data_IF_196696957480
#
_entry.id   IF_196696957480
#
_cell.length_a   1.000
_cell.length_b   1.000
_cell.length_c   1.000
_cell.angle_alpha   90.00
_cell.angle_beta   90.00
_cell.angle_gamma   90.00
#
_symmetry.space_group_name_H-M   'P 1'
#
loop_
_entity.id
_entity.type
_entity.pdbx_description
1 polymer ?
#
# COMPACT_ATOMS: atom_id res chain seq x y z
N UNK A 1 9.09 -26.74 -16.55
CA UNK A 1 9.42 -27.42 -15.65
C UNK A 1 8.53 -27.11 -14.24
N UNK A 2 8.17 -26.02 -14.10
CA UNK A 2 7.75 -24.96 -12.41
C UNK A 2 6.61 -25.71 -12.26
N UNK A 3 5.88 -26.25 -13.21
CA UNK A 3 4.45 -26.89 -12.78
C UNK A 3 4.09 -28.12 -11.40
N UNK A 4 5.87 -28.66 -11.59
CA UNK A 4 5.91 -30.07 -10.74
C UNK A 4 6.49 -29.76 -9.37
N UNK A 5 6.74 -28.50 -8.86
CA UNK A 5 7.37 -28.05 -7.68
C UNK A 5 6.19 -28.52 -6.68
N UNK A 6 6.40 -28.69 -5.55
CA UNK A 6 5.52 -28.86 -4.59
C UNK A 6 5.20 -27.13 -4.09
N UNK A 7 4.37 -26.93 -3.77
CA UNK A 7 4.00 -25.72 -3.46
C UNK A 7 4.95 -24.58 -2.09
N UNK A 8 5.38 -25.59 -1.45
CA UNK A 8 6.84 -24.40 -0.53
C UNK A 8 7.52 -24.83 -1.06
N UNK A 9 8.14 -25.55 -2.17
CA UNK A 9 8.94 -25.23 -2.75
C UNK A 9 9.33 -24.46 -3.67
N UNK A 10 7.96 -24.03 -4.36
CA UNK A 10 7.71 -22.79 -5.05
C UNK A 10 7.69 -21.53 -4.19
N UNK A 11 7.16 -21.95 -3.16
CA UNK A 11 7.46 -20.47 -2.44
C UNK A 11 8.86 -19.93 -2.06
N UNK A 12 9.12 -21.16 -1.49
CA UNK A 12 11.19 -20.79 -1.41
C UNK A 12 11.61 -20.21 -2.44
N UNK A 13 11.55 -20.83 -3.67
CA UNK A 13 12.13 -20.27 -4.86
C UNK A 13 11.94 -18.71 -5.09
N UNK A 14 10.69 -18.81 -5.14
CA UNK A 14 10.23 -17.25 -5.23
C UNK A 14 10.84 -16.34 -3.92
N UNK A 15 10.61 -16.52 -2.75
CA UNK A 15 11.54 -15.96 -1.67
C UNK A 15 13.10 -15.97 -2.17
N UNK A 16 13.24 -16.58 -2.03
CA UNK A 16 15.13 -16.75 -2.59
C UNK A 16 15.46 -15.73 -3.78
N UNK A 17 14.69 -15.84 -5.14
CA UNK A 17 15.06 -14.87 -6.11
C UNK A 17 14.71 -13.71 -5.69
N UNK A 18 13.72 -13.61 -5.08
CA UNK A 18 13.36 -12.12 -4.53
C UNK A 18 14.72 -11.23 -3.76
N UNK A 19 14.82 -11.85 -2.53
CA UNK A 19 16.40 -11.76 -1.72
C UNK A 19 17.29 -11.44 -2.96
N UNK A 20 17.94 -12.46 -3.49
CA UNK A 20 18.33 -12.39 -4.61
C UNK A 20 18.78 -10.90 -5.38
N UNK A 21 18.00 -10.99 -6.02
CA UNK A 21 17.54 -9.73 -6.93
C UNK A 21 17.59 -8.44 -6.21
N UNK A 22 16.92 -8.47 -4.58
CA UNK A 22 17.21 -7.13 -3.95
C UNK A 22 18.02 -6.53 -3.30
N UNK A 23 18.71 -7.71 -3.16
CA UNK A 23 20.67 -7.99 -2.64
C UNK A 23 21.27 -7.80 -3.84
N UNK A 24 21.09 -7.62 -5.08
CA UNK A 24 21.83 -7.11 -6.00
C UNK A 24 21.78 -5.69 -6.79
N UNK A 25 20.37 -5.68 -6.53
CA UNK A 25 20.08 -4.20 -6.80
C UNK A 25 20.23 -2.90 -5.41
N UNK A 26 20.27 -3.39 -4.23
CA UNK A 26 20.98 -2.78 -3.23
C UNK A 26 22.51 -2.56 -3.59
N UNK A 27 22.97 -3.48 -3.87
CA UNK A 27 24.63 -3.22 -3.82
C UNK A 27 25.13 -2.47 -5.16
N UNK A 28 24.40 -2.51 -6.50
CA UNK A 28 24.59 -1.77 -7.67
C UNK A 28 23.96 -0.18 -8.02
N UNK A 29 23.06 -0.21 -6.92
CA UNK A 29 22.32 1.18 -7.33
C UNK A 29 22.48 1.99 -5.93
N UNK A 30 23.08 3.29 -6.04
CA UNK A 30 22.55 4.55 -5.07
C UNK A 30 21.40 4.69 -4.87
N UNK A 31 20.39 4.93 -5.61
CA UNK A 31 18.71 4.91 -4.91
C UNK A 31 18.26 6.79 -4.77
N UNK A 32 17.17 6.72 -4.20
CA UNK A 32 16.89 8.34 -3.96
C UNK A 32 17.35 8.25 -2.27
N UNK A 33 18.84 9.30 -2.87
CA UNK A 33 19.09 9.38 -1.52
C UNK A 33 18.64 10.13 -0.30
N UNK A 34 18.07 11.07 -0.66
CA UNK A 34 17.37 12.17 0.16
C UNK A 34 16.63 11.37 1.18
N UNK A 35 15.73 10.00 0.70
CA UNK A 35 14.98 9.34 1.73
C UNK A 35 15.57 8.49 2.80
N UNK A 36 16.28 7.88 2.15
CA UNK A 36 17.61 6.85 2.65
C UNK A 36 18.39 7.75 4.11
N UNK A 37 18.99 9.14 3.64
CA UNK A 37 19.66 10.23 4.59
C UNK A 37 18.05 10.76 5.63
N UNK A 38 16.90 10.25 5.35
CA UNK A 38 15.97 11.18 6.42
C UNK A 38 16.16 10.06 7.19
N UNK A 39 15.95 8.42 6.88
CA UNK A 39 15.65 7.38 7.89
C UNK A 39 17.17 6.83 8.50
N UNK A 40 18.25 7.72 8.14
CA UNK A 40 19.41 7.55 8.94
C UNK A 40 20.14 8.74 9.91
N UNK A 41 18.56 9.81 9.50
CA UNK A 41 18.99 10.63 11.06
C UNK A 41 17.41 10.26 12.09
N UNK A 42 17.11 9.43 11.62
CA UNK A 42 15.91 8.31 12.97
C UNK A 42 16.37 7.76 12.87
N UNK A 43 17.16 7.32 12.69
CA UNK A 43 18.35 5.65 13.23
C UNK A 43 18.96 6.44 14.62
N UNK A 44 19.78 7.67 14.15
CA UNK A 44 20.46 8.28 15.36
C UNK A 44 19.70 9.27 16.04
N UNK A 45 18.52 9.61 15.91
CA UNK A 45 17.72 10.00 17.10
C UNK A 45 17.43 8.92 17.74
N UNK A 46 16.93 7.89 17.41
CA UNK A 46 16.27 6.54 18.50
C UNK A 46 17.78 6.42 19.23
N UNK A 47 19.07 6.16 18.25
CA UNK A 47 20.20 5.77 19.14
C UNK A 47 20.79 6.61 20.10
N UNK A 48 20.52 7.93 20.36
CA UNK A 48 20.73 9.03 21.35
C UNK A 48 19.73 8.95 22.99
N UNK A 49 18.34 9.16 22.14
CA UNK A 49 17.14 9.47 22.79
C UNK A 49 16.24 8.30 23.43
N UNK A 50 17.00 6.99 22.96
CA UNK A 50 16.01 5.55 22.70
C UNK A 50 14.58 5.82 21.95
N UNK A 51 13.66 4.89 22.12
CA UNK A 51 12.48 5.31 21.56
C UNK A 51 11.61 6.35 22.25
N UNK A 52 11.47 6.62 23.41
CA UNK A 52 10.94 7.22 24.31
C UNK A 52 10.90 8.48 23.88
N UNK A 53 12.08 9.05 23.54
CA UNK A 53 12.55 10.74 23.08
C UNK A 53 12.65 10.82 21.64
N UNK A 54 12.61 9.94 20.60
CA UNK A 54 12.89 9.82 19.37
C UNK A 54 12.81 11.04 18.68
N UNK A 55 10.99 11.46 19.14
CA UNK A 55 9.76 12.24 18.52
C UNK A 55 10.01 13.69 19.24
N UNK A 56 11.17 13.81 20.15
CA UNK A 56 11.26 15.55 20.97
C UNK A 56 11.58 15.92 20.29
N UNK A 57 13.00 15.87 18.90
CA UNK A 57 13.38 16.39 18.31
C UNK A 57 12.21 17.01 17.14
N UNK A 58 11.28 16.73 16.96
CA UNK A 58 10.63 16.72 15.58
C UNK A 58 11.43 16.05 14.30
N UNK A 59 10.69 16.48 13.01
CA UNK A 59 11.41 15.48 11.79
C UNK A 59 11.31 14.17 11.21
N UNK A 60 10.62 13.48 12.86
CA UNK A 60 9.77 11.78 12.12
C UNK A 60 8.33 12.21 12.26
N UNK A 61 7.87 12.01 10.77
CA UNK A 61 6.58 11.71 9.89
C UNK A 61 6.28 10.41 10.21
N UNK A 62 6.94 9.11 10.52
CA UNK A 62 6.38 8.07 10.61
C UNK A 62 6.12 7.51 12.07
N UNK A 63 4.92 6.63 11.95
CA UNK A 63 4.62 6.28 13.15
C UNK A 63 5.60 5.25 13.87
N UNK A 64 4.88 4.67 15.19
CA UNK A 64 6.66 4.39 16.06
C UNK A 64 6.92 2.89 15.44
N UNK A 65 6.46 2.16 14.55
CA UNK A 65 6.86 0.62 14.44
C UNK A 65 8.05 0.51 13.40
N UNK A 66 8.36 1.37 12.44
CA UNK A 66 9.61 1.48 11.94
C UNK A 66 10.94 2.06 12.61
N UNK A 67 10.60 2.87 13.77
CA UNK A 67 11.45 3.13 14.69
C UNK A 67 12.01 1.97 15.53
N UNK A 68 11.11 1.17 15.79
CA UNK A 68 12.13 -0.59 16.47
C UNK A 68 12.77 -0.99 15.38
N UNK A 69 12.77 -1.06 14.39
CA UNK A 69 13.77 -1.23 13.24
C UNK A 69 14.58 -0.69 13.29
N UNK A 70 14.61 0.36 12.86
CA UNK A 70 15.46 1.42 13.18
C UNK A 70 16.74 1.04 14.66
N UNK A 71 16.22 1.21 15.57
CA UNK A 71 16.44 1.22 16.53
C UNK A 71 17.61 -0.63 16.96
N UNK A 72 17.31 -1.38 16.70
CA UNK A 72 17.27 -2.48 16.09
C UNK A 72 18.75 -2.53 15.30
N UNK A 73 18.40 -2.23 13.96
CA UNK A 73 19.29 -1.99 12.99
C UNK A 73 20.77 -0.69 14.03
N UNK A 74 20.50 0.01 13.73
CA UNK A 74 21.65 0.68 15.06
C UNK A 74 22.11 -0.05 15.84
N UNK A 75 21.88 -0.64 17.07
CA UNK A 75 22.73 -1.52 17.82
C UNK A 75 23.55 -2.24 17.29
N UNK A 76 23.01 -3.22 15.92
CA UNK A 76 23.52 -3.84 15.05
C UNK A 76 24.68 -3.74 14.13
N UNK A 77 24.37 -2.12 13.71
CA UNK A 77 25.20 -1.70 12.84
C UNK A 77 26.53 -0.94 13.70
N UNK A 78 26.14 -0.51 15.10
CA UNK A 78 27.14 -0.47 15.93
C UNK A 78 28.09 -1.53 16.49
N UNK A 79 27.45 -2.88 16.78
CA UNK A 79 28.14 -3.87 16.93
C UNK A 79 29.14 -4.71 15.97
N UNK A 80 28.72 -4.04 15.08
CA UNK A 80 29.64 -4.49 13.84
C UNK A 80 30.27 -3.33 12.94
N UNK A 81 30.64 -2.51 13.40
CA UNK A 81 31.08 -1.12 13.38
C UNK A 81 30.80 -0.74 11.71
N UNK A 82 29.58 -0.97 11.22
CA UNK A 82 28.89 -0.62 10.28
C UNK A 82 29.10 1.19 9.57
N UNK A 83 29.46 1.30 8.48
CA UNK A 83 29.50 2.76 8.12
C UNK A 83 28.25 3.01 7.40
N UNK A 84 26.91 3.51 8.04
CA UNK A 84 25.76 3.98 7.67
C UNK A 84 25.85 4.59 7.20
N UNK A 85 25.82 5.05 5.69
CA UNK A 85 25.65 5.95 4.53
C UNK A 85 24.44 6.49 3.48
N UNK A 86 23.72 7.24 3.25
CA UNK A 86 22.95 7.32 2.03
C UNK A 86 23.50 6.72 1.12
N UNK A 87 22.87 6.31 0.33
CA UNK A 87 23.22 5.62 -1.28
C UNK A 87 23.81 4.34 -1.09
N UNK A 88 24.46 3.43 -0.02
CA UNK A 88 24.81 2.02 0.12
C UNK A 88 23.81 1.28 0.38
N UNK A 89 24.52 0.07 0.14
CA UNK A 89 23.65 -1.29 0.36
C UNK A 89 22.94 -1.36 2.06
N UNK A 90 23.75 -0.83 3.09
CA UNK A 90 23.45 -0.85 4.31
C UNK A 90 22.49 0.03 4.47
N UNK A 91 21.88 1.38 3.89
CA UNK A 91 20.93 2.30 3.99
C UNK A 91 19.74 1.41 3.75
N UNK A 92 19.63 0.70 2.77
CA UNK A 92 18.81 -0.38 1.90
C UNK A 92 18.14 -2.10 2.85
N UNK A 93 19.30 -1.98 3.64
CA UNK A 93 19.26 -3.80 4.29
C UNK A 93 17.77 -3.93 4.85
N UNK A 94 17.50 -2.54 6.21
CA UNK A 94 16.67 -2.63 7.11
C UNK A 94 15.13 -2.79 6.26
N UNK A 95 14.54 -2.50 4.94
CA UNK A 95 13.55 -2.78 4.52
C UNK A 95 13.71 -4.07 3.13
N UNK A 96 14.98 -4.53 2.72
CA UNK A 96 15.18 -5.67 2.39
C UNK A 96 14.58 -6.99 3.59
N UNK A 97 14.92 -6.83 4.65
CA UNK A 97 15.04 -7.81 5.76
C UNK A 97 13.46 -8.35 6.14
N UNK A 98 12.84 -6.56 6.26
CA UNK A 98 11.94 -6.00 6.41
C UNK A 98 10.81 -7.31 5.52
N UNK A 99 10.87 -6.91 4.34
CA UNK A 99 9.96 -7.51 3.08
C UNK A 99 10.46 -9.00 2.92
N UNK A 100 11.73 -9.86 2.94
CA UNK A 100 11.88 -10.97 3.32
C UNK A 100 11.31 -11.99 4.04
N UNK A 101 10.99 -11.26 5.43
CA UNK A 101 10.65 -11.54 6.67
C UNK A 101 8.76 -11.37 6.54
N UNK A 102 8.22 -10.87 5.21
CA UNK A 102 6.95 -10.44 5.41
C UNK A 102 6.37 -11.38 4.25
N UNK A 103 7.39 -12.28 3.29
CA UNK A 103 7.24 -13.16 2.55
C UNK A 103 6.50 -14.72 2.91
N UNK A 104 6.89 -14.90 3.94
CA UNK A 104 6.05 -16.21 4.91
C UNK A 104 5.22 -16.24 5.22
N UNK A 105 4.42 -14.82 5.74
CA UNK A 105 3.43 -14.41 6.08
C UNK A 105 2.47 -14.31 5.27
N UNK A 106 2.79 -13.82 3.84
CA UNK A 106 1.63 -13.90 2.66
C UNK A 106 1.84 -14.94 2.07
N UNK A 107 2.60 -16.56 2.54
CA UNK A 107 2.04 -17.69 2.20
C UNK A 107 1.12 -18.09 3.17
N UNK A 108 1.28 -17.94 4.00
CA UNK A 108 0.42 -18.32 5.72
C UNK A 108 -0.99 -17.69 5.33
N UNK A 109 -1.08 -16.28 4.63
CA UNK A 109 -2.11 -15.80 4.08
C UNK A 109 -3.15 -16.64 2.77
N UNK A 110 -1.74 -16.83 1.99
CA UNK A 110 -2.83 -17.52 0.75
C UNK A 110 -3.35 -18.83 1.27
N UNK A 111 -3.09 -19.54 2.33
CA UNK A 111 -4.04 -20.77 3.05
C UNK A 111 -5.18 -21.12 2.65
N UNK A 112 -5.91 -22.04 2.08
CA UNK A 112 -7.24 -22.27 1.86
C UNK A 112 -7.56 -21.39 -0.14
N UNK A 113 -6.63 -21.09 -0.69
CA UNK A 113 -6.60 -21.13 -2.06
C UNK A 113 -6.47 -22.46 -2.23
N UNK A 114 -7.21 -22.25 -3.68
CA UNK A 114 -6.84 -23.45 -5.33
C UNK A 114 -4.96 -23.39 -5.31
N UNK A 115 -4.28 -24.38 -5.31
CA UNK A 115 -2.46 -24.62 -5.22
C UNK A 115 -2.26 -23.46 -6.35
N UNK A 116 -2.61 -23.73 -7.68
CA UNK A 116 -2.46 -22.79 -8.61
C UNK A 116 -2.63 -21.37 -7.98
N UNK A 117 -3.39 -20.77 -7.60
CA UNK A 117 -3.62 -19.32 -7.58
C UNK A 117 -2.70 -19.32 -6.49
N UNK A 118 -2.64 -19.90 -5.29
CA UNK A 118 -1.29 -19.67 -4.61
C UNK A 118 -0.08 -19.50 -4.83
N UNK A 119 0.45 -19.89 -6.20
CA UNK A 119 1.55 -20.01 -6.25
C UNK A 119 1.47 -18.96 -7.27
N UNK A 120 0.61 -18.57 -8.19
CA UNK A 120 0.59 -17.08 -8.38
C UNK A 120 0.37 -15.84 -7.74
N UNK A 121 -0.32 -15.98 -6.65
CA UNK A 121 -0.49 -14.68 -5.35
C UNK A 121 1.03 -14.71 -4.83
N UNK A 122 2.14 -16.00 -4.64
CA UNK A 122 3.50 -15.54 -4.07
C UNK A 122 4.19 -15.24 -4.97
N UNK A 123 4.34 -15.61 -6.32
CA UNK A 123 4.78 -14.73 -7.36
C UNK A 123 4.76 -13.57 -7.81
N UNK A 124 3.63 -13.26 -7.80
CA UNK A 124 3.33 -11.89 -7.90
C UNK A 124 3.77 -10.88 -6.52
N UNK A 125 4.00 -11.45 -5.47
CA UNK A 125 4.07 -10.91 -4.10
C UNK A 125 5.46 -10.37 -3.93
N UNK A 126 6.22 -11.85 -4.27
CA UNK A 126 7.31 -11.49 -4.27
C UNK A 126 8.46 -11.18 -5.28
N UNK A 127 7.76 -11.00 -6.31
CA UNK A 127 8.81 -10.51 -7.80
C UNK A 127 7.89 -9.19 -8.19
N UNK A 128 7.48 -8.71 -7.18
CA UNK A 128 6.78 -7.58 -7.64
C UNK A 128 7.43 -6.74 -8.39
N UNK A 129 7.88 -6.26 -8.72
CA UNK A 129 8.82 -5.16 -9.71
C UNK A 129 9.50 -3.83 -8.82
N UNK A 130 7.54 -3.21 -8.61
CA UNK A 130 7.52 -2.09 -7.75
C UNK A 130 7.84 -2.19 -6.55
N UNK A 131 7.63 -3.26 -6.05
CA UNK A 131 8.09 -3.85 -4.21
C UNK A 131 9.01 -3.74 -4.29
N UNK A 132 10.19 -4.54 -5.16
CA UNK A 132 11.16 -4.31 -5.13
C UNK A 132 12.15 -3.23 -5.30
N UNK A 133 11.49 -2.48 -6.51
CA UNK A 133 12.14 -1.06 -6.59
C UNK A 133 12.22 -0.65 -5.62
N UNK A 134 10.92 -0.23 -4.96
CA UNK A 134 10.71 0.76 -3.50
C UNK A 134 11.68 0.36 -2.55
N UNK A 135 11.35 -1.18 -2.39
CA UNK A 135 12.42 -1.49 -0.95
C UNK A 135 13.95 -1.03 -1.68
N UNK A 136 14.48 -2.50 -2.46
CA UNK A 136 15.96 -2.46 -2.93
C UNK A 136 16.91 -1.47 -3.55
N UNK A 137 16.24 -0.42 -4.54
CA UNK A 137 16.79 0.38 -5.17
C UNK A 137 16.55 1.65 -4.48
N UNK A 138 15.06 1.89 -4.03
CA UNK A 138 14.45 3.22 -3.26
C UNK A 138 14.81 3.54 -2.10
N UNK A 139 14.93 2.53 -0.88
CA UNK A 139 15.59 2.17 0.51
C UNK A 139 14.31 2.79 1.06
N UNK A 140 13.25 2.66 0.70
CA UNK A 140 11.59 2.38 0.92
C UNK A 140 11.31 1.51 2.20
N UNK A 141 10.07 1.68 2.54
CA UNK A 141 9.42 0.56 3.15
C UNK A 141 8.20 0.58 3.42
N UNK A 142 7.66 0.79 2.50
CA UNK A 142 6.07 0.88 1.97
C UNK A 142 5.45 -0.24 2.04
N UNK A 143 6.53 -1.61 1.69
CA UNK A 143 6.29 -3.14 1.42
C UNK A 143 5.38 -3.36 3.16
N UNK A 144 5.61 -2.79 4.29
CA UNK A 144 5.26 -2.77 5.46
C UNK A 144 3.78 -2.62 5.82
N UNK A 145 3.03 -1.24 5.08
CA UNK A 145 1.74 -1.46 5.62
C UNK A 145 0.77 -1.51 4.11
N UNK A 146 1.37 -1.70 2.70
CA UNK A 146 0.42 -2.68 2.00
C UNK A 146 0.26 -3.29 2.10
N UNK A 147 1.43 -4.80 3.13
CA UNK A 147 0.84 -6.20 3.57
C UNK A 147 0.00 -5.94 4.14
N UNK A 148 0.80 -5.33 5.24
CA UNK A 148 -0.52 -5.08 6.49
C UNK A 148 -1.98 -4.85 6.21
N UNK A 149 -2.27 -4.02 5.44
CA UNK A 149 -3.67 -3.38 4.68
C UNK A 149 -3.72 -4.45 4.13
N UNK A 150 -3.07 -5.57 2.93
CA UNK A 150 -3.65 -6.41 2.43
C UNK A 150 -4.26 -7.45 3.15
N UNK A 151 -3.38 -7.88 4.25
CA UNK A 151 -3.73 -9.06 5.29
C UNK A 151 -4.95 -8.49 5.81
N UNK A 152 -4.92 -7.79 6.46
CA UNK A 152 -6.38 -6.92 7.11
C UNK A 152 -7.44 -7.44 6.39
N UNK A 153 -7.59 -6.48 5.31
CA UNK A 153 -8.29 -6.75 4.26
C UNK A 153 -9.06 -8.09 4.09
N UNK A 154 -7.96 -9.26 3.85
CA UNK A 154 -8.01 -10.57 3.51
C UNK A 154 -8.69 -11.28 4.71
N UNK A 155 -8.00 -10.85 5.44
CA UNK A 155 -8.61 -12.06 7.02
C UNK A 155 -9.89 -11.37 7.43
N UNK A 156 -10.95 -9.83 7.39
CA UNK A 156 -11.25 -9.41 8.00
C UNK A 156 -12.46 -10.14 8.43
N UNK A 157 -12.73 -11.10 7.07
CA UNK A 157 -14.09 -12.30 6.94
C UNK A 157 -14.15 -13.16 7.62
N UNK A 158 -12.66 -13.78 8.26
CA UNK A 158 -12.48 -15.27 8.91
C UNK A 158 -12.00 -14.69 10.43
N UNK A 159 -10.99 -13.37 10.66
CA UNK A 159 -10.40 -13.75 11.55
C UNK A 159 -10.22 -11.56 11.65
N UNK A 160 -11.61 -11.51 12.11
CA UNK A 160 -11.21 -10.00 12.33
C UNK A 160 -10.20 -9.63 13.47
N UNK A 161 -10.43 -10.11 14.77
CA UNK A 161 -9.47 -10.06 15.82
C UNK A 161 -8.05 -9.60 14.93
N UNK A 162 -7.93 -10.84 14.40
CA UNK A 162 -6.06 -10.79 13.76
C UNK A 162 -6.20 -9.92 12.63
N UNK A 163 -7.49 -9.56 11.43
CA UNK A 163 -7.61 -8.29 10.95
C UNK A 163 -7.11 -6.70 11.61
N UNK A 164 -7.51 -6.72 12.82
CA UNK A 164 -7.39 -5.64 13.77
C UNK A 164 -5.92 -5.54 14.37
N UNK A 165 -5.61 -6.15 14.18
CA UNK A 165 -3.99 -6.73 14.48
C UNK A 165 -3.22 -5.93 13.39
N UNK A 166 -3.07 -6.74 12.23
CA UNK A 166 -2.93 -6.25 10.95
C UNK A 166 -3.36 -4.81 10.33
N UNK A 167 -4.23 -4.65 10.70
CA UNK A 167 -4.48 -2.99 10.86
C UNK A 167 -3.65 -2.16 10.94
N UNK A 168 -3.74 -2.29 12.80
CA UNK A 168 -3.25 -1.49 13.64
C UNK A 168 -1.76 -1.59 14.21
N UNK A 169 -1.15 -2.52 13.14
CA UNK A 169 0.37 -2.71 13.40
C UNK A 169 0.52 -1.83 11.43
N UNK A 170 0.00 -2.15 10.70
CA UNK A 170 -0.24 -1.28 9.27
C UNK A 170 -0.17 0.60 9.89
N UNK A 171 -1.30 0.45 10.64
CA UNK A 171 -1.23 2.04 10.52
C UNK A 171 -0.40 2.92 11.60
N UNK A 172 0.60 1.87 12.71
CA UNK A 172 1.17 2.09 13.40
C UNK A 172 2.91 2.17 12.59
N UNK A 173 2.80 1.54 11.53
CA UNK A 173 4.05 1.75 10.48
C UNK A 173 3.82 3.03 9.44
N UNK A 174 2.70 3.15 9.06
CA UNK A 174 2.49 4.22 8.11
C UNK A 174 1.16 4.64 8.13
N UNK A 175 0.50 6.27 8.19
CA UNK A 175 -0.81 6.48 8.62
C UNK A 175 -1.50 6.19 7.28
N UNK A 176 -0.57 6.14 5.95
CA UNK A 176 -1.24 5.61 4.51
C UNK A 176 -2.35 4.43 4.93
N UNK A 177 -2.15 3.84 5.51
CA UNK A 177 -3.13 2.56 6.08
C UNK A 177 -4.81 2.80 6.30
N UNK A 178 -4.53 3.80 7.13
CA UNK A 178 -5.73 4.17 6.85
C UNK A 178 -6.69 4.09 5.96
N UNK A 179 -6.13 4.32 4.78
CA UNK A 179 -7.17 4.10 3.79
C UNK A 179 -8.14 3.26 3.27
N UNK A 180 -8.00 2.25 4.18
CA UNK A 180 -8.64 0.52 3.67
C UNK A 180 -9.48 0.94 4.71
N UNK A 181 -9.35 1.85 5.83
CA UNK A 181 -10.35 1.77 7.60
C UNK A 181 -11.88 1.40 6.65
N UNK A 182 -12.66 2.60 6.08
CA UNK A 182 -13.79 2.19 5.56
C UNK A 182 -14.61 1.07 4.69
N UNK A 183 -13.51 0.28 4.13
CA UNK A 183 -14.09 -1.19 3.78
C UNK A 183 -13.62 -2.50 4.91
N UNK A 184 -12.54 -2.12 5.46
CA UNK A 184 -12.66 -3.08 6.71
C UNK A 184 -13.88 -2.92 7.32
N UNK A 185 -14.35 -2.11 7.79
CA UNK A 185 -15.35 -1.69 8.89
C UNK A 185 -16.61 -2.32 8.17
N UNK A 186 -16.69 -1.94 6.75
CA UNK A 186 -17.97 -2.51 5.88
C UNK A 186 -18.17 -4.17 5.88
N UNK A 187 -16.91 -4.46 5.29
CA UNK A 187 -16.54 -6.11 5.72
C UNK A 187 -16.62 -6.74 6.73
N UNK A 188 -16.21 -6.14 7.83
CA UNK A 188 -16.51 -6.82 9.17
C UNK A 188 -18.10 -6.88 9.25
N UNK A 189 -18.76 -5.69 8.92
CA UNK A 189 -20.34 -4.80 9.21
C UNK A 189 -21.02 -6.10 8.56
N UNK A 190 -20.23 -6.91 7.27
CA UNK A 190 -21.61 -7.24 6.28
C UNK A 190 -21.49 -8.89 6.74
N UNK A 191 -21.25 -9.37 7.03
CA UNK A 191 -21.77 -10.73 8.40
C UNK A 191 -21.70 -10.78 9.40
N UNK A 192 -23.18 -11.39 10.37
CA UNK A 192 -23.40 -11.64 11.19
C UNK A 192 -22.50 -12.22 12.21
N UNK A 193 -22.19 -12.35 13.76
CA UNK A 193 -23.23 -11.31 15.04
C UNK A 193 -21.80 -9.53 14.33
N UNK A 194 -22.50 -8.76 13.98
CA UNK A 194 -21.91 -7.91 13.02
C UNK A 194 -21.03 -7.00 14.58
N UNK A 195 -21.81 -6.39 15.36
CA UNK A 195 -21.06 -6.42 16.87
C UNK A 195 -19.91 -6.56 17.17
N UNK A 196 -20.05 -7.65 17.52
CA UNK A 196 -18.44 -8.77 17.73
C UNK A 196 -17.82 -8.75 17.24
N UNK A 197 -17.98 -8.38 15.97
CA UNK A 197 -16.97 -8.67 14.58
C UNK A 197 -16.02 -7.00 14.47
N UNK A 198 -17.12 -6.28 14.52
CA UNK A 198 -16.77 -5.24 14.49
C UNK A 198 -15.64 -4.61 15.80
N UNK A 199 -16.05 -5.28 16.93
CA UNK A 199 -15.46 -5.16 18.14
C UNK A 199 -13.96 -6.06 18.62
N UNK A 200 -14.00 -7.26 17.77
CA UNK A 200 -12.98 -7.68 17.30
C UNK A 200 -11.93 -6.95 16.83
N UNK A 201 -12.29 -6.56 15.69
CA UNK A 201 -11.16 -5.81 15.06
C UNK A 201 -10.99 -4.50 15.91
N UNK A 202 -11.97 -3.42 16.39
CA UNK A 202 -11.11 -2.40 17.21
C UNK A 202 -10.54 -3.01 18.26
N UNK A 203 -10.65 -4.30 19.19
CA UNK A 203 -9.71 -4.65 20.03
C UNK A 203 -8.11 -4.94 19.13
N UNK A 204 -8.13 -5.98 18.21
CA UNK A 204 -7.42 -6.19 17.79
C UNK A 204 -5.87 -4.70 16.80
N UNK A 205 -7.18 -4.06 16.65
CA UNK A 205 -6.06 -2.24 16.12
C UNK A 205 -5.72 -1.66 17.27
N UNK A 206 -6.37 -1.34 18.42
CA UNK A 206 -6.42 -0.69 19.54
C UNK A 206 -5.29 -1.30 20.20
N UNK A 207 -5.22 -2.88 20.77
CA UNK A 207 -4.27 -3.31 21.23
C UNK A 207 -2.59 -2.93 20.35
N UNK A 208 -2.40 -3.62 19.11
CA UNK A 208 -1.37 -3.28 18.37
C UNK A 208 -0.92 -2.12 18.41
N UNK A 209 -1.80 -1.07 18.35
CA UNK A 209 -1.21 0.67 18.72
C UNK A 209 -0.81 0.79 20.02
N UNK A 210 -1.82 0.24 20.96
CA UNK A 210 -0.97 0.40 22.36
C UNK A 210 -0.25 -0.11 22.54
N UNK A 211 0.68 -1.68 21.79
CA UNK A 211 1.84 -2.26 22.44
C UNK A 211 2.97 -1.26 21.74
N UNK A 212 2.79 -0.72 20.65
CA UNK A 212 3.72 -0.08 19.69
C UNK A 212 3.78 0.89 20.28
N UNK A 213 2.70 1.86 20.89
CA UNK A 213 3.23 3.08 21.28
C UNK A 213 3.69 2.75 23.12
N UNK A 214 3.99 1.95 23.30
CA UNK A 214 4.15 1.92 25.08
C UNK A 214 5.53 2.51 25.11
N UNK A 215 6.64 2.57 24.85
CA UNK A 215 7.49 3.07 25.24
C UNK A 215 7.54 4.55 24.67
N UNK A 216 6.54 4.98 24.32
CA UNK A 216 6.20 7.02 24.36
C UNK A 216 5.73 7.20 25.34
N UNK A 217 5.02 6.40 26.48
CA UNK A 217 4.30 6.79 27.40
C UNK A 217 5.23 7.61 28.29
N UNK A 218 6.32 7.35 28.23
CA UNK A 218 7.10 8.65 29.12
C UNK A 218 8.03 10.03 28.49
N UNK A 219 6.68 10.60 27.87
CA UNK A 219 6.06 12.11 27.12
C UNK A 219 6.67 12.15 25.59
N UNK A 220 6.93 10.83 24.84
CA UNK A 220 7.12 11.49 23.02
C UNK A 220 5.30 10.77 22.82
N UNK A 221 4.59 10.19 23.24
CA UNK A 221 3.46 9.75 22.81
C UNK A 221 2.71 11.17 22.46
N UNK A 222 2.61 12.29 22.73
CA UNK A 222 1.97 13.24 21.98
C UNK A 222 2.71 14.14 20.94
N UNK A 223 4.23 14.06 20.85
CA UNK A 223 4.59 14.64 19.97
C UNK A 223 4.54 13.28 18.65
N UNK A 224 4.70 12.02 18.96
CA UNK A 224 3.95 11.23 18.10
C UNK A 224 2.94 11.27 17.32
N UNK A 225 1.82 11.79 18.23
CA UNK A 225 0.77 11.60 17.76
C UNK A 225 0.64 12.88 16.68
N UNK A 226 1.26 13.99 16.90
CA UNK A 226 1.05 15.50 16.32
C UNK A 226 1.51 15.54 15.09
N UNK A 227 3.10 14.44 15.01
CA UNK A 227 4.25 14.29 14.11
C UNK A 227 3.63 13.22 13.03
N UNK A 228 3.57 12.50 13.34
CA UNK A 228 2.65 10.92 12.18
C UNK A 228 1.77 11.01 12.01
N UNK A 229 0.64 11.53 12.70
CA UNK A 229 -1.20 11.40 12.21
C UNK A 229 -1.36 12.54 12.29
N UNK A 230 -1.21 14.09 12.53
CA UNK A 230 -1.97 15.35 12.20
C UNK A 230 -1.09 15.99 11.56
N UNK A 231 0.04 16.44 11.29
CA UNK A 231 1.02 17.69 10.79
C UNK A 231 1.79 16.88 9.82
N UNK A 232 1.16 15.60 9.32
CA UNK A 232 1.62 14.86 8.54
C UNK A 232 0.64 15.40 6.80
N UNK A 233 -0.58 15.04 7.27
CA UNK A 233 -1.49 15.67 6.88
C UNK A 233 -1.61 17.38 6.59
N UNK A 234 -0.98 17.66 5.44
CA UNK A 234 -1.02 19.69 5.14
C UNK A 234 0.66 19.72 5.23
N UNK A 235 1.99 18.36 5.39
CA UNK A 235 3.23 18.94 5.28
C UNK A 235 3.66 19.32 3.71
N UNK A 236 2.80 18.77 2.56
CA UNK A 236 3.50 19.35 1.37
C UNK A 236 2.05 19.50 0.86
N UNK A 237 1.21 20.79 0.87
CA UNK A 237 0.51 21.53 0.43
C UNK A 237 0.56 21.89 -1.23
N UNK A 238 0.50 20.88 -1.89
CA UNK A 238 0.91 20.89 -2.86
C UNK A 238 -0.28 19.99 -4.03
N UNK A 239 -0.57 20.53 -5.39
CA UNK A 239 -1.33 19.33 -5.95
C UNK A 239 -0.77 18.01 -6.09
N UNK A 240 0.05 17.92 -6.73
CA UNK A 240 0.94 16.77 -6.14
C UNK A 240 2.29 16.87 -6.45
N UNK A 241 3.48 16.09 -5.81
CA UNK A 241 4.38 15.70 -5.16
C UNK A 241 5.07 14.52 -6.30
N UNK A 242 5.19 14.62 -7.48
CA UNK A 242 5.66 13.39 -7.99
C UNK A 242 4.63 12.70 -8.79
N UNK A 243 3.66 12.42 -7.51
CA UNK A 243 2.33 11.31 -8.46
C UNK A 243 1.57 11.78 -9.42
N UNK A 244 1.68 10.57 -10.46
CA UNK A 244 1.67 11.18 -11.83
C UNK A 244 -0.25 10.92 -12.02
N UNK A 245 -0.83 11.26 -11.16
CA UNK A 245 -2.30 11.43 -10.65
C UNK A 245 -3.04 12.11 -11.76
N UNK A 246 -3.72 12.78 -11.59
CA UNK A 246 -4.70 13.47 -12.25
C UNK A 246 -4.05 15.00 -12.26
N UNK A 247 -3.82 15.16 -10.51
CA UNK A 247 -2.71 17.03 -10.62
C UNK A 247 -2.23 16.88 -11.06
N UNK A 248 -1.10 16.17 -11.45
CA UNK A 248 0.04 16.28 -12.70
C UNK A 248 -0.09 16.87 -13.97
N UNK A 249 -1.25 16.47 -14.44
CA UNK A 249 -1.43 17.08 -15.70
C UNK A 249 -2.51 17.65 -16.37
N UNK A 250 -3.83 17.12 -15.59
CA UNK A 250 -5.15 17.69 -16.21
C UNK A 250 -5.62 19.21 -15.70
N UNK A 251 -4.81 19.27 -15.29
CA UNK A 251 -5.11 21.07 -14.74
C UNK A 251 -4.27 22.09 -15.21
N UNK A 252 -4.37 23.21 -15.73
CA UNK A 252 -3.49 24.03 -16.29
C UNK A 252 -2.84 24.77 -14.97
N UNK A 253 -2.49 24.23 -14.04
CA UNK A 253 -1.26 24.01 -12.65
C UNK A 253 0.11 23.44 -12.98
N UNK A 254 0.52 24.22 -12.26
CA UNK A 254 1.69 23.13 -11.65
C UNK A 254 1.42 22.26 -10.82
N UNK A 255 1.67 20.97 -10.92
CA UNK A 255 1.45 19.49 -10.01
C UNK A 255 2.24 20.47 -8.72
N UNK A 256 2.90 21.81 -8.72
CA UNK A 256 3.70 22.42 -7.14
C UNK A 256 3.31 23.29 -6.85
N UNK A 257 1.99 23.50 -7.47
CA UNK A 257 1.18 24.79 -6.79
C UNK A 257 0.60 24.23 -5.71
N UNK A 258 -0.14 25.54 -4.86
CA UNK A 258 -0.73 25.46 -3.88
C UNK A 258 -1.88 24.92 -3.67
N UNK A 259 -2.30 23.28 -3.11
CA UNK A 259 -3.36 22.75 -2.92
C UNK A 259 -4.88 23.45 -2.30
N UNK A 260 -4.17 24.57 -1.87
CA UNK A 260 -5.39 25.85 -1.17
C UNK A 260 -5.80 26.59 -1.98
N UNK A 261 -5.07 26.90 -2.92
CA UNK A 261 -5.51 27.68 -4.06
C UNK A 261 -7.23 27.03 -4.66
N UNK A 262 -7.45 28.15 -4.83
CA UNK A 262 -8.87 28.20 -5.56
C UNK A 262 -9.23 26.77 -6.82
N UNK A 263 -9.67 26.26 -6.93
CA UNK A 263 -9.98 25.21 -8.12
C UNK A 263 -11.80 25.56 -8.71
N UNK A 264 -12.50 24.69 -8.65
CA UNK A 264 -13.90 24.80 -9.29
C UNK A 264 -15.32 24.83 -7.94
N UNK A 265 -16.05 25.51 -8.69
CA UNK A 265 -17.34 25.89 -7.37
C UNK A 265 -16.96 26.64 -6.04
N UNK A 266 -15.74 27.27 -6.17
CA UNK A 266 -14.70 28.49 -4.58
C UNK A 266 -14.29 27.23 -4.02
N UNK A 267 -14.74 25.99 -4.19
CA UNK A 267 -13.69 25.00 -3.48
C UNK A 267 -11.91 24.71 -3.69
N UNK A 268 -11.22 24.81 -2.93
CA UNK A 268 -9.93 24.53 -3.23
C UNK A 268 -9.76 22.97 -3.85
N UNK A 269 -8.24 23.29 -4.50
CA UNK A 269 -8.01 22.20 -5.00
C UNK A 269 -8.31 20.27 -4.18
N UNK A 270 -7.73 20.90 -2.25
CA UNK A 270 -7.52 20.08 -1.65
C UNK A 270 -9.34 19.17 -1.40
N UNK A 271 -9.79 20.30 -1.60
CA UNK A 271 -11.90 19.87 -1.13
C UNK A 271 -11.87 19.20 -2.23
N UNK A 272 -11.79 19.37 -3.63
CA UNK A 272 -12.48 19.01 -4.65
C UNK A 272 -11.79 17.55 -4.64
N UNK A 273 -10.20 17.79 -4.27
CA UNK A 273 -9.73 16.08 -4.38
C UNK A 273 -10.18 15.06 -3.20
N UNK A 274 -10.66 15.79 -1.85
CA UNK A 274 -10.99 14.85 -0.78
C UNK A 274 -12.94 14.51 -1.29
N UNK A 275 -13.47 15.45 -1.90
CA UNK A 275 -14.70 14.71 -2.11
C UNK A 275 -14.73 13.81 -3.27
N UNK A 276 -13.95 13.88 -4.32
CA UNK A 276 -13.60 12.88 -5.69
C UNK A 276 -13.21 11.70 -4.21
N UNK A 277 -12.69 11.67 -3.52
CA UNK A 277 -12.53 10.44 -2.78
C UNK A 277 -13.18 10.02 -2.00
N UNK A 278 -14.16 10.50 -1.33
CA UNK A 278 -15.30 10.31 -0.58
C UNK A 278 -16.09 9.44 -1.74
N UNK A 279 -16.61 10.46 -2.94
CA UNK A 279 -17.23 9.74 -3.54
C UNK A 279 -16.74 8.08 -4.67
N UNK A 280 -15.55 8.09 -4.63
CA UNK A 280 -14.93 6.65 -4.81
C UNK A 280 -15.07 5.74 -3.66
N UNK A 281 -14.81 6.28 -2.35
CA UNK A 281 -15.20 5.54 -0.87
C UNK A 281 -16.81 4.83 -1.08
N UNK A 282 -17.37 5.78 -1.47
CA UNK A 282 -19.06 5.32 -1.24
C UNK A 282 -19.60 4.62 -2.52
N UNK A 283 -18.73 4.96 -3.58
CA UNK A 283 -18.63 3.68 -5.03
C UNK A 283 -18.14 2.30 -4.92
N UNK A 284 -16.85 2.19 -3.96
CA UNK A 284 -16.78 1.09 -3.47
C UNK A 284 -17.23 0.19 -2.08
N UNK A 285 -18.19 1.17 -1.63
CA UNK A 285 -19.00 0.35 -0.08
C UNK A 285 -20.45 -0.02 -0.90
N UNK A 286 -20.65 0.64 -1.79
CA UNK A 286 -21.80 0.41 -2.75
C UNK A 286 -21.73 -1.31 -3.31
N UNK A 287 -20.09 -1.36 -4.20
CA UNK A 287 -19.43 -2.60 -4.68
C UNK A 287 -19.91 -3.45 -3.77
N UNK A 288 -18.92 -3.72 -2.45
CA UNK A 288 -19.39 -4.33 -1.28
C UNK A 288 -20.01 -4.75 -1.25
N UNK A 289 -21.11 -4.24 -0.71
CA UNK A 289 -22.73 -4.56 -0.18
C UNK A 289 -23.69 -5.44 -1.41
N UNK A 290 -23.24 -5.05 -2.95
CA UNK A 290 -23.96 -5.48 -3.89
C UNK A 290 -23.35 -6.65 -4.74
N UNK A 291 -22.16 -6.36 -4.39
CA UNK A 291 -21.24 -7.54 -5.38
C UNK A 291 -21.47 -9.37 -4.50
N UNK A 292 -21.65 -10.11 -5.22
CA UNK A 292 -21.90 -11.40 -5.49
C UNK A 292 -20.74 -12.59 -4.75
N UNK A 293 -19.81 -11.83 -5.39
CA UNK A 293 -18.02 -12.70 -4.63
C UNK A 293 -17.94 -12.99 -3.16
N UNK A 294 -16.74 -13.96 -3.02
CA UNK A 294 -16.70 -14.20 -1.84
C UNK A 294 -15.72 -12.90 -1.02
N UNK A 295 -16.77 -13.20 0.19
CA UNK A 295 -16.33 -11.53 0.68
C UNK A 295 -14.88 -10.95 0.59
N UNK A 296 -13.73 -11.84 0.98
CA UNK A 296 -12.26 -11.76 1.04
C UNK A 296 -12.27 -10.66 -0.50
N UNK A 297 -12.65 -11.49 -1.47
CA UNK A 297 -12.38 -11.00 -3.14
C UNK A 297 -13.35 -9.84 -3.26
N UNK A 298 -14.23 -9.02 -2.93
CA UNK A 298 -14.80 -8.19 -2.91
C UNK A 298 -14.42 -7.17 -1.75
N UNK A 299 -13.68 -7.35 -1.01
CA UNK A 299 -12.82 -6.43 0.19
C UNK A 299 -12.02 -5.94 -0.10
N UNK A 300 -11.62 -6.79 -0.58
CA UNK A 300 -9.69 -6.63 -1.94
C UNK A 300 -9.91 -5.82 -2.60
N UNK A 301 -10.94 -6.07 -3.57
CA UNK A 301 -11.41 -5.41 -4.88
C UNK A 301 -11.70 -3.96 -4.35
N UNK A 302 -12.08 -3.70 -2.96
CA UNK A 302 -12.84 -2.34 -2.51
C UNK A 302 -11.47 -1.58 -2.46
N UNK A 303 -10.77 -2.29 -1.49
CA UNK A 303 -9.72 -1.79 -0.46
C UNK A 303 -8.19 -1.35 -1.70
N UNK A 304 -8.84 -2.41 -2.82
CA UNK A 304 -7.60 -1.37 -4.15
C UNK A 304 -8.05 -0.97 -5.03
N UNK A 305 -9.37 -0.26 -5.09
CA UNK A 305 -10.24 1.06 -5.75
C UNK A 305 -9.55 1.87 -4.48
N UNK A 306 -10.63 1.98 -3.49
CA UNK A 306 -9.64 3.08 -2.82
C UNK A 306 -8.51 3.70 -2.40
N UNK A 307 -7.93 2.59 -2.24
CA UNK A 307 -6.13 2.65 -2.36
C UNK A 307 -5.66 3.45 -3.63
N UNK A 308 -6.46 3.17 -4.64
CA UNK A 308 -6.00 3.78 -5.84
C UNK A 308 -6.56 4.81 -6.41
N UNK A 309 -7.88 5.12 -6.21
CA UNK A 309 -8.42 6.28 -5.73
C UNK A 309 -7.88 7.31 -5.35
N UNK A 310 -7.41 7.03 -3.95
CA UNK A 310 -5.99 7.74 -2.84
C UNK A 310 -5.34 8.50 -3.58
N UNK A 311 -3.94 7.64 -4.10
CA UNK A 311 -3.28 7.71 -5.53
C UNK A 311 -3.64 8.94 -6.42
N UNK A 312 -4.90 8.78 -7.03
CA UNK A 312 -5.51 9.34 -8.39
C UNK A 312 -5.86 10.76 -7.91
N UNK A 313 -6.68 10.61 -6.98
CA UNK A 313 -7.93 11.62 -6.85
C UNK A 313 -7.73 12.41 -5.37
N UNK A 314 -6.82 12.02 -4.63
CA UNK A 314 -6.15 13.34 -3.11
C UNK A 314 -5.46 14.40 -4.11
N UNK A 315 -4.89 15.41 -3.49
CA UNK A 315 -3.55 16.27 -3.34
C UNK A 315 -2.58 15.54 -2.22
N UNK A 316 -1.46 16.30 -2.93
CA UNK A 316 -0.49 16.39 -1.47
C UNK A 316 -0.17 15.00 -1.96
N UNK A 317 -0.03 14.13 -2.65
CA UNK A 317 0.35 12.75 -3.20
C UNK A 317 2.01 12.33 -3.45
N UNK A 318 2.64 11.80 -3.13
CA UNK A 318 3.66 11.07 -3.63
C UNK A 318 3.54 10.01 -4.49
N UNK A 319 4.89 9.58 -5.45
CA UNK A 319 4.89 8.59 -6.27
C UNK A 319 4.72 7.41 -5.52
N UNK A 320 5.15 6.97 -4.00
CA UNK A 320 4.92 5.72 -3.78
C UNK A 320 3.72 5.48 -2.88
N UNK A 321 2.83 6.24 -2.87
CA UNK A 321 1.28 6.14 -2.59
C UNK A 321 0.63 4.95 -3.29
N UNK A 322 0.97 4.86 -4.77
CA UNK A 322 0.65 3.89 -5.45
C UNK A 322 0.75 2.65 -5.03
N UNK A 323 2.08 2.00 -4.45
CA UNK A 323 2.78 0.69 -4.10
C UNK A 323 1.50 0.65 -2.84
N UNK A 324 0.83 0.42 -2.33
CA UNK A 324 -0.96 0.31 -1.67
C UNK A 324 -1.76 -0.32 -2.79
N UNK A 325 -1.76 0.66 -3.51
CA UNK A 325 -2.59 -0.04 -4.89
C UNK A 325 -2.32 -1.23 -5.46
N UNK A 326 -0.78 -1.12 -5.69
CA UNK A 326 0.19 -2.25 -6.69
C UNK A 326 -0.41 -3.72 -6.10
N UNK A 327 -0.09 -3.24 -4.35
CA UNK A 327 0.13 -4.95 -3.98
C UNK A 327 -1.43 -5.40 -3.77
N UNK A 328 -2.49 -4.36 -3.29
CA UNK A 328 -3.98 -5.25 -3.48
C UNK A 328 -4.13 -5.92 -4.64
N UNK A 329 -3.85 -5.36 -5.74
CA UNK A 329 -3.93 -5.58 -7.32
C UNK A 329 -3.57 -6.66 -7.61
N UNK A 330 -1.99 -7.01 -7.66
CA UNK A 330 -1.61 -7.71 -7.91
C UNK A 330 -1.98 -9.30 -7.17
N UNK A 331 -2.09 -9.23 -5.60
CA UNK A 331 -2.31 -9.99 -5.22
C UNK A 331 -4.02 -10.41 -5.43
N UNK A 332 -4.96 -9.44 -6.02
CA UNK A 332 -6.14 -9.69 -7.30
C UNK A 332 -5.89 -10.39 -8.26
N UNK A 333 -4.86 -10.43 -9.29
CA UNK A 333 -4.60 -10.72 -10.47
C UNK A 333 -4.60 -12.28 -10.86
N UNK A 334 -3.20 -12.77 -9.56
CA UNK A 334 -3.68 -13.76 -9.24
C UNK A 334 -4.66 -14.87 -8.93
N UNK A 335 -5.44 -14.22 -8.21
CA UNK A 335 -7.10 -14.81 -8.17
C UNK A 335 -7.85 -14.82 -9.01
N UNK A 336 -7.77 -14.08 -9.84
CA UNK A 336 -9.27 -13.46 -11.04
C UNK A 336 -8.56 -13.14 -12.09
N UNK A 337 -8.77 -13.41 -13.21
CA UNK A 337 -8.11 -13.01 -14.55
C UNK A 337 -8.65 -11.63 -14.73
N UNK A 338 -9.62 -11.20 -14.63
CA UNK A 338 -10.12 -9.44 -14.68
C UNK A 338 -9.24 -8.80 -14.42
N UNK A 339 -8.47 -9.15 -13.57
CA UNK A 339 -7.80 -7.86 -12.98
C UNK A 339 -6.43 -7.77 -13.27
N UNK A 340 -5.36 -8.90 -14.38
CA UNK A 340 -4.48 -9.12 -14.99
C UNK A 340 -3.82 -7.58 -15.43
N UNK A 341 -4.81 -6.83 -16.54
CA UNK A 341 -4.50 -5.94 -17.10
C UNK A 341 -4.38 -4.93 -16.18
N UNK A 342 -5.32 -4.67 -15.86
CA UNK A 342 -5.39 -3.66 -14.43
C UNK A 342 -4.03 -3.74 -13.96
N UNK A 343 -3.77 -5.33 -13.19
CA UNK A 343 -2.42 -4.92 -12.41
C UNK A 343 -1.36 -4.31 -13.60
N UNK A 344 -1.22 -5.24 -14.43
CA UNK A 344 -0.25 -4.87 -15.59
C UNK A 344 0.27 -3.50 -15.87
N UNK A 345 -0.70 -2.82 -16.14
CA UNK A 345 -1.00 -1.36 -16.70
C UNK A 345 -0.38 -0.77 -15.15
N UNK A 346 -0.94 -1.00 -14.07
CA UNK A 346 -0.57 -0.12 -12.93
C UNK A 346 0.71 -0.87 -12.10
N UNK A 347 1.17 -1.80 -12.21
CA UNK A 347 2.84 -2.34 -11.84
C UNK A 347 3.55 -1.15 -13.13
N UNK A 348 3.42 -1.43 -13.97
CA UNK A 348 4.37 -0.82 -15.42
C UNK A 348 3.96 1.00 -15.07
N UNK A 349 2.95 1.06 -14.85
CA UNK A 349 2.91 2.74 -14.43
C UNK A 349 3.97 2.85 -12.92
N UNK A 350 3.14 2.21 -12.28
CA UNK A 350 3.95 2.53 -10.74
C UNK A 350 5.27 2.44 -10.60
N UNK A 351 5.99 1.27 -11.48
CA UNK A 351 7.49 1.02 -11.58
C UNK A 351 7.98 2.57 -12.15
N UNK A 352 7.68 3.01 -13.62
CA UNK A 352 8.26 4.14 -14.49
C UNK A 352 7.86 5.40 -13.21
N UNK A 353 6.81 5.73 -12.38
CA UNK A 353 6.84 6.93 -11.85
C UNK A 353 8.04 6.73 -11.24
N UNK A 354 8.09 5.84 -10.05
CA UNK A 354 9.28 5.40 -9.02
C UNK A 354 10.22 5.23 -9.81
N UNK A 355 10.80 5.01 -10.77
CA UNK A 355 12.25 5.38 -11.75
C UNK A 355 12.37 6.70 -12.16
N UNK A 356 11.36 7.64 -12.86
CA UNK A 356 11.63 8.62 -12.98
C UNK A 356 12.17 9.25 -12.06
N UNK A 357 11.11 9.36 -11.14
CA UNK A 357 11.70 10.07 -9.85
C UNK A 357 12.89 9.87 -8.92
N UNK A 358 12.97 8.27 -8.58
CA UNK A 358 14.48 8.10 -8.15
C UNK A 358 15.72 8.83 -8.76
N UNK A 359 15.72 8.53 -10.41
CA UNK A 359 17.07 8.90 -11.20
C UNK A 359 16.70 10.78 -11.51
N UNK A 360 16.06 11.40 -11.13
CA UNK A 360 15.84 13.07 -11.42
C UNK A 360 15.75 13.03 -12.93
N UNK A 361 14.66 12.06 -13.63
CA UNK A 361 14.76 12.40 -14.98
C UNK A 361 12.89 12.67 -15.04
N UNK A 362 12.72 13.25 -14.06
CA UNK A 362 10.95 13.58 -14.24
C UNK A 362 11.11 14.62 -15.48
N UNK A 363 9.74 14.28 -16.15
CA UNK A 363 9.95 15.78 -17.21
C UNK A 363 8.33 15.95 -17.43
N UNK A 364 7.59 16.79 -16.86
CA UNK A 364 6.38 17.04 -17.02
C UNK A 364 5.15 16.75 -18.40
N UNK A 365 6.38 17.50 -19.33
CA UNK A 365 5.66 17.27 -20.47
C UNK A 365 5.93 15.83 -21.09
N UNK A 366 6.58 15.03 -21.30
CA UNK A 366 7.20 13.90 -21.46
C UNK A 366 6.34 12.49 -20.29
N UNK A 367 6.39 12.89 -19.72
CA UNK A 367 5.48 12.20 -18.67
C UNK A 367 4.00 12.02 -18.17
N UNK A 368 3.25 12.75 -19.21
CA UNK A 368 2.08 13.12 -19.28
C UNK A 368 1.30 11.99 -19.47
N UNK A 369 1.89 10.97 -20.63
CA UNK A 369 1.49 9.78 -20.97
C UNK A 369 1.00 8.89 -19.72
N UNK A 370 1.60 9.11 -18.70
CA UNK A 370 1.91 8.11 -17.65
C UNK A 370 0.08 8.28 -16.78
N UNK A 371 -0.44 9.55 -16.46
CA UNK A 371 -1.74 10.17 -16.15
C UNK A 371 -2.59 9.50 -17.00
N UNK A 372 -2.53 9.44 -17.71
CA UNK A 372 -3.51 8.86 -18.86
C UNK A 372 -3.47 7.18 -18.93
N UNK A 373 -2.34 6.22 -18.82
CA UNK A 373 -2.44 5.11 -18.75
C UNK A 373 -3.28 4.75 -17.01
N UNK A 374 -2.81 5.43 -16.21
CA UNK A 374 -3.28 5.12 -14.71
C UNK A 374 -4.82 5.72 -14.74
N UNK A 375 -5.03 6.65 -15.70
CA UNK A 375 -6.37 6.62 -15.76
C UNK A 375 -7.39 5.73 -16.60
N UNK A 376 -6.54 5.12 -17.44
CA UNK A 376 -7.06 3.95 -17.99
C UNK A 376 -6.86 2.10 -17.31
N UNK A 377 -5.82 2.61 -16.41
CA UNK A 377 -6.44 1.09 -15.47
C UNK A 377 -7.41 1.70 -14.34
N UNK A 378 -7.33 2.51 -14.12
CA UNK A 378 -8.76 3.22 -12.84
C UNK A 378 -10.21 3.27 -13.61
N UNK A 379 -10.30 3.75 -14.58
CA UNK A 379 -11.78 3.48 -15.68
C UNK A 379 -11.65 1.48 -15.56
N UNK A 380 -10.98 0.86 -16.00
CA UNK A 380 -10.78 -0.46 -16.09
C UNK A 380 -11.00 -1.09 -14.72
N UNK A 381 -10.55 -0.35 -13.69
CA UNK A 381 -11.34 -1.28 -12.35
C UNK A 381 -12.60 -1.32 -12.34
N UNK A 382 -12.90 0.24 -12.25
CA UNK A 382 -14.60 0.45 -12.52
C UNK A 382 -15.45 -0.31 -13.12
N UNK A 383 -14.97 -0.73 -14.09
CA UNK A 383 -15.77 -1.31 -15.43
C UNK A 383 -15.55 -2.63 -14.88
N UNK A 384 -14.55 -3.44 -14.56
CA UNK A 384 -14.69 -4.77 -13.66
C UNK A 384 -15.96 -4.68 -12.50
N UNK A 385 -15.42 -3.99 -11.42
CA UNK A 385 -16.23 -3.63 -10.31
C UNK A 385 -17.90 -3.42 -11.06
N UNK A 386 -18.28 -2.83 -11.65
CA UNK A 386 -19.54 -2.59 -12.42
C UNK A 386 -20.40 -3.68 -12.99
N UNK A 387 -19.35 -4.76 -13.89
CA UNK A 387 -20.04 -5.74 -14.09
C UNK A 387 -19.99 -6.90 -13.58
N UNK A 388 -19.34 -7.09 -12.17
CA UNK A 388 -19.75 -7.62 -10.91
C UNK A 388 -21.02 -7.63 -10.40
N UNK A 389 -21.55 -6.86 -10.63
CA UNK A 389 -22.45 -5.93 -9.82
C UNK A 389 -23.70 -5.93 -10.44
N UNK A 390 -23.71 -5.82 -11.96
CA UNK A 390 -24.80 -5.68 -12.75
C UNK A 390 -25.45 -7.23 -13.03
N UNK A 391 -26.52 -6.90 -13.31
CA UNK A 391 -27.82 -8.61 -13.15
C UNK A 391 -27.32 -9.32 -14.89
N UNK A 392 -26.48 -10.61 -14.72
CA UNK A 392 -26.24 -10.97 -15.56
C UNK A 392 -28.03 -11.30 -16.82
N UNK A 393 -27.81 -10.47 -17.85
CA UNK A 393 -29.17 -10.78 -18.86
C UNK A 393 -28.82 -12.10 -18.73
N UNK A 394 -30.05 -12.65 -18.28
CA UNK A 394 -30.62 -14.21 -18.78
C UNK A 394 -30.18 -14.42 -19.91
N UNK A 395 -29.54 -15.59 -20.44
CA UNK A 395 -29.60 -15.87 -21.97
C UNK A 395 -31.24 -15.85 -22.15
N UNK A 396 -31.52 -15.48 -23.03
CA UNK A 396 -33.07 -15.45 -23.73
C UNK A 396 -32.67 -17.42 -24.36
N UNK A 397 -33.41 -18.22 -23.02
CA UNK A 397 -33.42 -19.75 -23.96
C UNK A 397 -33.95 -19.64 -25.40
N UNK A 398 -33.48 -20.19 -26.47
CA UNK A 398 -34.13 -20.42 -27.38
C UNK A 398 -35.57 -21.00 -26.95
N UNK A 399 -36.70 -20.67 -27.67
CA UNK A 399 -38.11 -21.10 -27.52
C UNK A 399 -37.63 -22.30 -28.12
N UNK A 400 -37.68 -23.28 -28.11
CA UNK A 400 -37.85 -24.59 -28.82
C UNK A 400 -39.57 -24.11 -30.17
N UNK A 401 -38.70 -24.26 -30.98
CA UNK A 401 -39.88 -24.16 -31.84
C UNK A 401 -40.56 -25.37 -32.08
N UNK A 402 -41.58 -25.88 -31.47
CA UNK A 402 -42.29 -26.75 -31.47
C UNK A 402 -42.49 -26.77 -33.41
N UNK A 403 -41.84 -27.75 -34.05
CA UNK A 403 -42.25 -27.88 -35.43
C UNK A 403 -43.29 -29.47 -35.16
N UNK A 404 -44.07 -28.69 -36.01
CA UNK A 404 -45.22 -30.01 -36.03
C UNK A 404 -45.23 -31.45 -36.95
#
# INVERSE_FOLDING_TARGET
>A
MLHKLPGWAWCLACCTASVAIQLALAATTRGYVADQAIFLRWTEAVRTGGLSRAYEAGGIDYPPLYLYVLDAYARLASALHLGLRPGTFWAKLPGIAIYAALMPAMWALSRGMRAEKRRWAIAAYCLNPVLIFDTAVWGQVDVIDATLALAAVWLVSKRPLVAGVAFGLGLAAKFETIVVLPVLLAAAWAQPPRLRRLGQLACGALMSLALVALPLCGGGLWPMIRSAYIATTGEYPYLSMNAMNIWFDFFDASPYASDRAPALLGLTYKEVGLSLLAAACLAALAYLARSRRALPIRATSAAAFVGFSFFMLATEMHERYVVLAVTLVSWLAALDRRWRAVATALAFSAFWNLWVVCFGAVNAQQDAWMVYLNLAAYGAMGVVMAREVMPRRRARRPVAEAAE
#
